data_IF_276236565042
#
_entry.id   IF_276236565042
#
_cell.length_a   1.000
_cell.length_b   1.000
_cell.length_c   1.000
_cell.angle_alpha   90.00
_cell.angle_beta   90.00
_cell.angle_gamma   90.00
#
_symmetry.space_group_name_H-M   'P 1'
#
loop_
_entity.id
_entity.type
_entity.pdbx_description
1 polymer ?
#
# COMPACT_ATOMS: atom_id res chain seq x y z
N UNK A 1 21.42 -7.42 -32.78
CA UNK A 1 20.50 -6.71 -31.73
C UNK A 1 19.03 -7.49 -32.19
N UNK A 2 18.50 -7.71 -31.00
CA UNK A 2 17.29 -8.51 -31.27
C UNK A 2 16.21 -7.39 -32.11
N UNK A 3 15.29 -8.39 -32.49
CA UNK A 3 14.04 -8.05 -33.18
C UNK A 3 12.87 -7.48 -31.77
N UNK A 4 12.63 -5.97 -31.95
CA UNK A 4 11.98 -5.45 -30.73
C UNK A 4 10.24 -5.21 -31.78
N UNK A 5 9.89 -5.98 -30.71
CA UNK A 5 8.03 -5.85 -31.22
C UNK A 5 7.40 -5.59 -29.74
N UNK A 6 6.38 -4.34 -30.42
CA UNK A 6 5.76 -3.52 -29.36
C UNK A 6 4.64 -2.95 -30.05
N UNK A 7 3.21 -2.87 -29.60
CA UNK A 7 2.29 -2.21 -30.00
C UNK A 7 2.34 -0.95 -30.00
N UNK A 8 1.57 -0.13 -31.02
CA UNK A 8 1.74 1.08 -31.62
C UNK A 8 0.56 1.36 -32.61
N UNK A 9 -0.01 3.32 -32.55
CA UNK A 9 -0.88 3.08 -33.30
C UNK A 9 0.00 3.72 -34.06
N UNK A 10 -0.40 3.35 -35.76
CA UNK A 10 -0.06 4.23 -37.45
C UNK A 10 -0.84 4.94 -38.18
N UNK A 11 -0.54 6.29 -37.39
CA UNK A 11 -1.54 7.71 -37.76
C UNK A 11 -1.18 8.22 -39.50
N UNK A 12 -2.03 8.23 -39.91
CA UNK A 12 -1.86 8.99 -41.10
C UNK A 12 -0.73 10.26 -40.97
N UNK A 13 0.89 10.48 -41.89
CA UNK A 13 1.30 11.71 -41.74
C UNK A 13 0.90 13.15 -41.23
N UNK A 14 1.54 13.35 -40.07
CA UNK A 14 1.50 14.73 -39.81
C UNK A 14 1.80 15.48 -40.70
N UNK A 15 1.48 16.73 -40.48
CA UNK A 15 2.64 17.88 -41.16
C UNK A 15 3.89 18.29 -40.65
N UNK A 16 3.95 18.16 -39.03
CA UNK A 16 4.81 18.20 -37.86
C UNK A 16 4.20 17.61 -37.01
N UNK A 17 5.39 17.14 -35.86
CA UNK A 17 5.19 16.73 -34.25
C UNK A 17 5.53 18.37 -33.81
N UNK A 18 4.52 18.46 -32.76
CA UNK A 18 5.11 19.82 -31.73
C UNK A 18 4.92 18.93 -30.46
N UNK A 19 5.58 18.06 -29.77
CA UNK A 19 6.03 17.91 -28.27
C UNK A 19 5.09 19.07 -27.66
N UNK A 20 4.83 18.81 -26.34
CA UNK A 20 5.04 19.61 -25.21
C UNK A 20 5.76 18.44 -24.26
N UNK A 21 5.90 19.53 -22.72
CA UNK A 21 6.06 19.16 -21.93
C UNK A 21 5.60 18.38 -21.20
N UNK A 22 5.65 17.09 -20.81
CA UNK A 22 4.60 16.14 -20.22
C UNK A 22 4.72 15.85 -18.78
N UNK A 23 4.10 16.50 -17.58
CA UNK A 23 4.47 15.94 -16.27
C UNK A 23 3.21 14.83 -15.81
N UNK A 24 3.60 13.62 -15.43
CA UNK A 24 2.66 12.46 -15.22
C UNK A 24 2.62 13.06 -13.58
N UNK A 25 1.27 13.35 -13.15
CA UNK A 25 0.72 13.49 -11.74
C UNK A 25 0.15 12.31 -10.99
N UNK A 26 -0.20 11.22 -12.00
CA UNK A 26 -0.77 9.70 -11.43
C UNK A 26 -0.64 8.80 -12.26
N UNK A 27 -0.07 7.73 -11.79
CA UNK A 27 0.61 6.57 -12.65
C UNK A 27 -1.49 5.73 -12.14
N UNK A 28 -2.15 5.31 -13.31
CA UNK A 28 -3.04 4.17 -12.35
C UNK A 28 -2.76 2.84 -13.51
N UNK A 29 -2.96 1.91 -12.65
CA UNK A 29 -3.01 0.70 -13.00
C UNK A 29 -4.16 -0.16 -13.20
N UNK A 30 -4.21 -0.26 -14.87
CA UNK A 30 -6.04 -0.90 -15.17
C UNK A 30 -5.52 -2.04 -15.32
N UNK A 31 -6.64 -3.46 -14.96
CA UNK A 31 -6.47 -4.51 -14.75
C UNK A 31 -7.60 -5.06 -16.09
N UNK A 32 -7.45 -6.48 -16.74
CA UNK A 32 -8.31 -7.01 -17.60
C UNK A 32 -8.76 -6.59 -18.79
N UNK A 33 -10.25 -6.15 -18.42
CA UNK A 33 -10.84 -5.39 -19.81
C UNK A 33 -11.03 -3.90 -19.37
N UNK A 34 -10.80 -3.30 -18.26
CA UNK A 34 -10.38 -2.11 -18.35
C UNK A 34 -9.55 -1.13 -18.87
N UNK A 35 -8.79 -1.77 -18.93
CA UNK A 35 -7.36 -0.90 -20.18
C UNK A 35 -8.17 -0.65 -21.63
N UNK A 36 -8.14 -2.10 -21.98
CA UNK A 36 -9.13 -2.22 -23.35
C UNK A 36 -10.29 -1.33 -23.84
N UNK A 37 -11.41 -0.98 -22.41
CA UNK A 37 -12.21 -0.77 -22.58
C UNK A 37 -11.92 1.27 -22.73
N UNK A 38 -10.57 2.00 -21.90
CA UNK A 38 -10.75 2.69 -21.76
C UNK A 38 -9.39 3.28 -23.24
N UNK A 39 -9.18 2.19 -23.82
CA UNK A 39 -8.21 2.89 -25.02
C UNK A 39 -9.31 2.47 -26.29
N UNK A 40 -10.36 1.70 -26.16
CA UNK A 40 -10.89 1.85 -27.69
C UNK A 40 -12.62 2.40 -27.28
N UNK A 41 -12.50 3.42 -26.55
CA UNK A 41 -13.80 4.00 -25.81
C UNK A 41 -13.47 5.17 -25.14
N UNK A 42 -12.13 6.06 -25.45
CA UNK A 42 -11.69 7.44 -24.94
C UNK A 42 -12.65 8.28 -24.84
N UNK A 43 -13.74 8.79 -25.60
CA UNK A 43 -15.03 9.73 -24.89
C UNK A 43 -15.89 9.02 -24.53
N UNK A 44 -15.92 7.72 -24.00
CA UNK A 44 -16.80 7.51 -22.86
C UNK A 44 -16.47 8.25 -21.37
N UNK A 45 -17.36 8.86 -20.44
CA UNK A 45 -17.39 8.95 -18.96
C UNK A 45 -16.28 7.65 -18.28
N UNK A 46 -15.09 7.99 -18.11
CA UNK A 46 -13.96 7.11 -17.15
C UNK A 46 -14.09 7.18 -15.94
N UNK A 47 -14.53 6.18 -14.84
CA UNK A 47 -14.50 6.69 -13.20
C UNK A 47 -13.35 6.81 -12.86
N UNK A 48 -11.74 6.95 -13.04
CA UNK A 48 -10.74 6.76 -13.11
C UNK A 48 -10.69 8.43 -13.53
N UNK A 49 -10.72 8.68 -14.12
CA UNK A 49 -10.73 9.81 -15.05
C UNK A 49 -11.51 11.34 -14.08
N UNK A 50 -12.79 10.67 -13.59
CA UNK A 50 -13.74 11.20 -12.87
C UNK A 50 -13.00 11.68 -11.47
N UNK A 51 -12.67 10.33 -10.91
CA UNK A 51 -11.78 10.51 -9.54
C UNK A 51 -10.53 11.53 -9.46
N UNK A 52 -9.88 11.42 -10.35
CA UNK A 52 -8.70 12.10 -10.52
C UNK A 52 -8.41 13.50 -11.63
N UNK A 53 -10.11 14.15 -11.45
CA UNK A 53 -9.89 15.11 -12.86
C UNK A 53 -8.78 16.10 -12.35
N UNK A 54 -8.81 16.83 -11.66
CA UNK A 54 -8.50 18.05 -10.53
C UNK A 54 -7.00 17.72 -10.45
N UNK A 55 -6.33 16.84 -10.92
CA UNK A 55 -5.01 16.78 -11.04
C UNK A 55 -4.55 16.89 -12.52
N UNK A 56 -5.50 16.65 -13.46
CA UNK A 56 -4.98 17.41 -14.70
C UNK A 56 -5.49 18.94 -15.34
N UNK A 57 -4.32 19.63 -15.64
CA UNK A 57 -4.31 20.86 -16.23
C UNK A 57 -3.15 21.05 -17.33
N UNK A 58 -3.59 22.01 -17.82
CA UNK A 58 -1.72 23.03 -18.80
C UNK A 58 -1.61 24.38 -17.55
N UNK A 59 -0.45 24.12 -17.70
CA UNK A 59 0.80 25.55 -16.69
C UNK A 59 1.38 25.48 -17.94
N UNK A 60 1.44 26.75 -18.82
CA UNK A 60 2.40 27.56 -19.30
C UNK A 60 2.29 25.96 -21.01
N UNK A 61 3.78 25.68 -20.94
CA UNK A 61 3.81 24.28 -21.83
C UNK A 61 3.86 23.19 -21.43
N UNK A 62 3.77 23.06 -20.21
CA UNK A 62 3.48 21.81 -19.22
C UNK A 62 2.11 21.53 -19.40
N UNK A 63 2.01 20.06 -19.87
CA UNK A 63 0.65 19.48 -19.93
C UNK A 63 1.05 18.52 -18.62
N UNK A 64 0.00 18.75 -17.63
CA UNK A 64 0.29 17.83 -16.30
C UNK A 64 -1.35 16.85 -16.62
N UNK A 65 -1.15 15.31 -16.35
CA UNK A 65 -1.50 13.79 -16.88
C UNK A 65 -1.40 13.09 -16.13
N UNK A 66 -2.59 12.39 -16.75
CA UNK A 66 -2.97 11.22 -15.63
C UNK A 66 -2.09 9.95 -16.84
N UNK A 67 -1.26 8.91 -16.38
CA UNK A 67 -1.06 7.83 -16.52
C UNK A 67 -1.72 6.53 -16.77
N UNK A 68 -2.78 6.12 -17.61
CA UNK A 68 -3.04 4.82 -17.65
C UNK A 68 -2.09 3.39 -18.00
N UNK A 69 -1.51 2.43 -17.20
CA UNK A 69 -0.69 1.49 -17.93
C UNK A 69 -1.34 0.37 -17.13
N UNK A 70 -1.70 -0.75 -18.70
CA UNK A 70 -2.37 -1.83 -18.68
C UNK A 70 -1.48 -2.78 -17.53
N UNK A 71 -2.08 -3.85 -17.05
CA UNK A 71 -1.30 -4.44 -16.12
C UNK A 71 -0.83 -5.50 -16.98
N UNK A 72 -1.27 -6.02 -17.85
CA UNK A 72 -0.64 -7.28 -18.80
C UNK A 72 0.60 -7.30 -19.69
N UNK A 73 0.58 -6.04 -20.62
CA UNK A 73 1.19 -5.52 -21.72
C UNK A 73 1.99 -4.75 -21.01
N UNK A 74 2.04 -3.66 -19.78
CA UNK A 74 2.65 -2.47 -19.72
C UNK A 74 1.85 -1.49 -21.13
N UNK A 75 1.34 -1.76 -21.76
CA UNK A 75 1.60 -0.59 -22.79
C UNK A 75 0.44 0.50 -21.78
N UNK A 76 0.84 1.90 -22.21
CA UNK A 76 0.12 2.69 -21.48
C UNK A 76 -1.19 3.47 -22.45
N UNK A 77 -1.76 4.62 -21.50
CA UNK A 77 -2.46 6.09 -22.57
C UNK A 77 -2.13 7.15 -21.53
N UNK A 78 -1.66 7.70 -22.13
CA UNK A 78 -1.31 9.56 -21.46
C UNK A 78 -2.67 10.05 -21.67
N UNK A 79 -3.23 10.92 -20.67
CA UNK A 79 -4.38 10.97 -20.68
C UNK A 79 -4.50 12.80 -19.90
N UNK A 80 -5.31 13.87 -20.38
CA UNK A 80 -5.57 15.05 -20.04
C UNK A 80 -7.07 15.96 -20.15
N UNK A 81 -7.68 15.47 -19.39
CA UNK A 81 -9.36 16.00 -19.34
C UNK A 81 -10.01 16.89 -20.43
N UNK A 82 -8.88 18.30 -19.62
CA UNK A 82 -9.83 19.76 -19.88
C UNK A 82 -10.60 19.73 -19.10
N UNK A 83 -11.08 19.09 -17.49
CA UNK A 83 -12.02 19.50 -16.95
C UNK A 83 -13.47 18.57 -17.47
N UNK A 84 -13.20 17.49 -18.07
CA UNK A 84 -14.05 16.40 -18.38
C UNK A 84 -14.47 15.54 -17.69
N UNK A 85 -15.44 14.46 -18.14
CA UNK A 85 -15.37 13.14 -17.29
C UNK A 85 -14.68 11.72 -18.18
N UNK A 86 -13.79 12.37 -19.66
CA UNK A 86 -13.53 11.37 -20.19
C UNK A 86 -12.16 12.20 -20.65
N UNK A 87 -11.50 10.88 -21.55
CA UNK A 87 -10.06 10.97 -22.02
C UNK A 87 -9.90 12.04 -23.30
N UNK A 88 -10.06 13.77 -23.23
CA UNK A 88 -10.61 14.65 -24.05
C UNK A 88 -9.19 14.71 -24.60
N UNK A 89 -7.78 14.76 -24.21
CA UNK A 89 -6.80 14.50 -25.00
C UNK A 89 -6.29 13.43 -24.63
N UNK A 90 -5.42 12.82 -25.32
CA UNK A 90 -4.91 10.91 -25.16
C UNK A 90 -3.81 10.70 -26.00
N UNK A 91 -2.59 10.22 -25.77
CA UNK A 91 -1.94 9.56 -26.62
C UNK A 91 -1.51 8.26 -25.86
N UNK A 92 -1.24 6.94 -26.90
CA UNK A 92 -1.24 5.75 -26.72
C UNK A 92 0.73 5.76 -26.50
N UNK A 93 0.79 5.35 -25.56
CA UNK A 93 2.56 4.84 -24.76
C UNK A 93 2.82 4.09 -25.29
N UNK A 94 3.34 2.97 -26.21
CA UNK A 94 3.87 1.75 -26.22
C UNK A 94 5.08 0.95 -24.87
N UNK A 95 4.48 0.47 -24.15
CA UNK A 95 5.43 -0.06 -22.87
C UNK A 95 5.38 0.60 -22.34
N UNK A 96 4.78 1.30 -21.82
CA UNK A 96 4.73 2.91 -20.68
C UNK A 96 5.21 2.49 -19.59
N UNK A 97 5.34 1.03 -19.33
CA UNK A 97 5.95 0.30 -18.15
C UNK A 97 7.21 0.53 -17.82
N UNK A 98 8.05 0.29 -19.18
CA UNK A 98 9.50 0.18 -19.25
C UNK A 98 10.22 1.93 -19.17
N UNK A 99 9.18 3.02 -19.37
CA UNK A 99 9.43 4.07 -19.00
C UNK A 99 9.81 4.75 -17.86
N UNK A 100 8.12 4.20 -16.90
CA UNK A 100 8.29 4.57 -15.36
C UNK A 100 9.55 3.78 -15.10
N UNK A 101 9.98 2.26 -14.99
CA UNK A 101 10.92 1.71 -14.81
C UNK A 101 12.10 2.22 -14.87
N UNK A 102 12.50 2.82 -15.73
CA UNK A 102 13.61 3.51 -16.22
C UNK A 102 13.63 4.35 -15.76
N UNK A 103 12.65 5.47 -15.21
CA UNK A 103 12.52 6.66 -14.52
C UNK A 103 12.91 6.19 -12.89
N UNK A 104 12.06 5.25 -12.42
CA UNK A 104 12.73 5.20 -11.40
C UNK A 104 13.97 4.64 -10.72
N UNK A 105 14.57 4.35 -11.98
CA UNK A 105 16.16 3.84 -12.19
C UNK A 105 16.77 4.74 -11.62
N UNK A 106 17.88 4.62 -10.37
CA UNK A 106 18.85 5.17 -9.55
C UNK A 106 19.82 5.42 -10.55
N UNK A 107 21.01 6.75 -10.41
CA UNK A 107 21.96 6.42 -11.21
C UNK A 107 23.49 5.67 -10.96
N UNK A 108 23.05 5.14 -9.74
CA UNK A 108 23.85 3.61 -9.83
C UNK A 108 23.79 2.14 -10.46
N UNK A 109 22.13 1.83 -10.59
CA UNK A 109 21.65 1.08 -11.43
C UNK A 109 22.00 1.15 -12.65
N UNK A 110 21.88 2.65 -13.46
CA UNK A 110 22.32 2.48 -14.28
C UNK A 110 23.53 2.63 -14.78
N UNK A 111 24.87 2.54 -14.25
CA UNK A 111 26.09 2.46 -14.10
C UNK A 111 26.45 0.99 -13.91
N UNK A 112 25.72 -0.08 -12.63
CA UNK A 112 26.08 -1.27 -12.99
C UNK A 112 25.78 -1.80 -14.37
N UNK A 113 24.54 -1.46 -14.71
CA UNK A 113 24.31 -1.98 -16.11
C UNK A 113 25.41 -1.87 -16.97
N UNK A 114 25.94 -0.45 -17.21
CA UNK A 114 26.66 -0.16 -18.07
C UNK A 114 28.05 -0.53 -17.70
N UNK A 115 28.36 -0.75 -16.85
CA UNK A 115 29.63 -2.01 -16.24
C UNK A 115 29.48 -3.33 -16.37
N UNK A 116 28.14 -3.59 -16.17
CA UNK A 116 28.12 -5.11 -17.12
C UNK A 116 28.36 -5.20 -18.35
N UNK A 117 27.92 -4.60 -19.10
CA UNK A 117 28.02 -4.66 -20.59
C UNK A 117 29.00 -4.25 -21.09
N UNK A 118 30.26 -3.47 -20.31
CA UNK A 118 31.55 -3.71 -20.51
C UNK A 118 32.67 -4.83 -20.26
N UNK A 119 32.17 -5.69 -18.99
CA UNK A 119 32.59 -6.95 -18.57
C UNK A 119 32.15 -7.83 -19.72
N UNK A 120 30.72 -7.81 -20.12
CA UNK A 120 30.10 -8.52 -21.47
C UNK A 120 31.32 -8.90 -22.57
N UNK A 121 31.72 -7.71 -23.20
CA UNK A 121 32.08 -7.05 -24.08
C UNK A 121 33.40 -7.62 -24.27
N UNK A 122 34.08 -7.52 -22.69
CA UNK A 122 35.71 -8.18 -22.66
C UNK A 122 35.71 -9.75 -22.34
N UNK A 123 34.69 -10.23 -21.98
CA UNK A 123 34.40 -11.59 -21.98
C UNK A 123 34.50 -12.55 -23.49
N UNK A 124 33.56 -11.26 -24.61
CA UNK A 124 33.44 -11.34 -25.47
C UNK A 124 34.99 -11.59 -26.88
N UNK A 125 35.91 -10.21 -25.99
CA UNK A 125 37.22 -10.22 -26.43
C UNK A 125 37.79 -11.51 -26.61
N UNK A 126 37.81 -12.21 -24.75
CA UNK A 126 38.54 -13.01 -24.68
C UNK A 126 38.10 -14.65 -25.13
N UNK A 127 36.62 -14.29 -25.25
CA UNK A 127 36.45 -15.85 -26.25
C UNK A 127 37.12 -15.88 -27.65
N UNK A 128 36.79 -14.61 -28.33
CA UNK A 128 37.68 -14.37 -29.43
C UNK A 128 39.65 -14.67 -29.43
N UNK A 129 40.47 -14.57 -28.50
CA UNK A 129 41.26 -14.72 -28.58
C UNK A 129 41.78 -16.30 -28.06
N UNK A 130 40.65 -17.32 -27.60
CA UNK A 130 40.48 -18.72 -27.78
C UNK A 130 40.39 -19.21 -26.04
N UNK A 131 39.91 -17.91 -25.19
CA UNK A 131 39.83 -18.32 -23.78
C UNK A 131 38.57 -18.80 -23.74
N UNK A 132 38.29 -20.01 -23.55
CA UNK A 132 37.02 -20.64 -22.72
C UNK A 132 36.52 -20.56 -22.03
N UNK A 133 37.27 -20.84 -20.54
CA UNK A 133 36.95 -20.90 -19.45
C UNK A 133 37.47 -19.56 -18.99
N UNK A 134 37.15 -18.52 -17.74
CA UNK A 134 37.29 -17.14 -17.18
C UNK A 134 36.18 -17.06 -15.96
N UNK A 135 37.18 -16.37 -14.73
CA UNK A 135 36.86 -16.62 -13.57
C UNK A 135 36.27 -15.88 -13.30
N UNK A 136 34.97 -15.29 -12.87
CA UNK A 136 34.21 -14.15 -12.50
C UNK A 136 35.13 -12.73 -11.47
N UNK A 137 35.37 -13.62 -10.76
CA UNK A 137 36.18 -12.91 -9.68
C UNK A 137 37.30 -11.90 -10.32
N UNK A 138 38.41 -12.53 -11.05
CA UNK A 138 39.21 -12.19 -11.70
C UNK A 138 38.49 -10.93 -12.63
N UNK A 139 37.41 -10.97 -13.37
CA UNK A 139 36.80 -9.93 -14.34
C UNK A 139 36.57 -8.69 -13.82
N UNK A 140 36.01 -8.90 -12.05
CA UNK A 140 35.65 -8.14 -11.35
C UNK A 140 36.83 -7.33 -10.59
N UNK A 141 37.68 -8.11 -10.40
CA UNK A 141 39.00 -7.32 -10.01
C UNK A 141 40.06 -6.39 -11.07
N UNK A 142 39.40 -7.00 -12.57
CA UNK A 142 40.39 -6.23 -13.67
C UNK A 142 38.98 -4.93 -13.59
N UNK A 143 37.95 -5.05 -13.33
CA UNK A 143 36.75 -3.65 -13.91
C UNK A 143 37.11 -2.91 -12.76
N UNK A 144 37.02 -1.83 -12.64
CA UNK A 144 36.48 -0.72 -12.05
C UNK A 144 35.14 -0.83 -10.97
N UNK A 145 34.28 -1.98 -11.38
CA UNK A 145 33.24 -2.05 -10.29
C UNK A 145 33.17 -2.80 -9.57
N UNK A 146 33.12 -1.69 -8.50
CA UNK A 146 32.69 -2.51 -6.91
C UNK A 146 31.49 -2.66 -6.59
N UNK A 147 30.93 -3.55 -6.83
CA UNK A 147 29.32 -4.38 -6.20
C UNK A 147 28.54 -3.33 -5.20
N UNK A 148 29.60 -3.80 -4.43
CA UNK A 148 29.37 -3.67 -2.79
C UNK A 148 28.71 -1.80 -2.88
N UNK A 149 29.51 -0.90 -3.46
CA UNK A 149 29.32 0.40 -3.13
C UNK A 149 28.12 0.52 -4.52
N UNK A 150 28.44 0.44 -5.48
CA UNK A 150 26.76 0.77 -6.17
C UNK A 150 25.35 0.41 -5.60
N UNK A 151 25.71 -0.80 -5.32
CA UNK A 151 24.14 -1.99 -4.21
C UNK A 151 23.60 -0.77 -2.66
N UNK A 152 24.64 -0.43 -2.72
CA UNK A 152 24.91 1.07 -1.40
C UNK A 152 24.12 2.07 -1.49
N UNK A 153 24.79 2.73 -2.92
CA UNK A 153 24.65 4.12 -3.50
C UNK A 153 23.01 3.75 -3.90
N UNK A 154 22.89 2.77 -4.63
CA UNK A 154 21.47 2.28 -4.92
C UNK A 154 20.20 2.43 -3.85
N UNK A 155 20.61 1.27 -3.34
CA UNK A 155 19.49 1.45 -2.18
C UNK A 155 19.14 2.70 -1.05
N UNK A 156 20.70 3.45 -0.65
CA UNK A 156 20.65 4.73 -0.38
C UNK A 156 19.79 5.69 -1.45
N UNK A 157 20.11 6.17 -2.40
CA UNK A 157 19.39 6.80 -3.28
C UNK A 157 17.63 6.45 -3.23
N UNK A 158 16.99 5.27 -3.68
CA UNK A 158 15.92 4.79 -3.51
C UNK A 158 15.49 5.57 -2.21
N UNK A 159 16.20 4.95 -0.29
CA UNK A 159 15.66 5.61 0.82
C UNK A 159 15.26 7.55 0.88
N UNK A 160 16.47 7.84 0.02
CA UNK A 160 16.04 9.14 0.01
C UNK A 160 14.43 9.69 -1.23
N UNK A 161 14.28 8.71 -1.87
CA UNK A 161 12.79 9.41 -2.56
C UNK A 161 11.79 9.01 -2.15
N UNK A 162 11.72 8.14 -0.77
CA UNK A 162 10.81 7.56 0.21
C UNK A 162 10.10 8.75 0.57
N UNK A 163 8.77 8.94 0.83
CA UNK A 163 8.29 9.68 1.99
C UNK A 163 8.09 9.48 3.27
N UNK A 164 8.43 8.50 3.44
CA UNK A 164 8.55 7.97 5.46
C UNK A 164 9.69 8.05 5.79
N UNK A 165 10.93 8.27 4.62
CA UNK A 165 12.24 8.48 5.42
C UNK A 165 12.68 9.74 5.51
N UNK A 166 13.84 10.81 7.03
CA UNK A 166 13.63 11.72 6.70
C UNK A 166 15.16 12.19 6.09
N UNK A 167 16.07 10.69 6.50
CA UNK A 167 17.72 11.16 5.98
C UNK A 167 17.90 9.93 5.79
N UNK A 168 18.58 9.83 4.73
CA UNK A 168 19.91 8.45 4.20
C UNK A 168 20.89 8.79 3.73
N UNK A 169 21.93 8.43 4.39
CA UNK A 169 23.82 8.67 3.77
C UNK A 169 24.10 7.57 3.53
N UNK A 170 25.17 7.07 2.49
CA UNK A 170 25.63 6.24 2.47
C UNK A 170 27.27 6.37 3.06
N UNK A 171 28.14 5.66 3.56
CA UNK A 171 29.53 5.85 3.63
C UNK A 171 30.39 4.97 3.06
N UNK A 172 31.29 5.70 1.50
CA UNK A 172 32.44 4.84 1.21
C UNK A 172 33.70 4.76 2.13
N UNK A 173 33.97 5.17 3.07
CA UNK A 173 35.01 4.45 3.65
C UNK A 173 34.99 3.47 4.81
N UNK A 174 35.59 1.91 4.31
CA UNK A 174 35.49 0.60 4.94
C UNK A 174 36.36 1.29 6.48
N UNK A 175 35.46 2.30 7.23
CA UNK A 175 35.96 1.76 9.17
C UNK A 175 35.57 0.97 9.44
N UNK A 176 36.36 -0.07 10.42
CA UNK A 176 35.47 -0.93 11.11
C UNK A 176 34.72 -0.68 11.67
N UNK A 177 33.58 -1.51 11.90
CA UNK A 177 32.44 -1.11 13.29
C UNK A 177 31.68 0.01 12.54
N UNK A 178 31.76 0.37 11.75
CA UNK A 178 31.31 1.48 11.60
C UNK A 178 29.67 1.34 10.16
N UNK A 179 28.32 1.41 9.84
CA UNK A 179 27.38 0.78 9.42
C UNK A 179 27.76 1.53 8.18
N UNK A 180 27.49 0.88 6.79
CA UNK A 180 27.42 1.15 5.02
C UNK A 180 26.31 2.28 5.17
N UNK A 181 25.44 1.89 5.48
CA UNK A 181 24.28 2.98 5.83
C UNK A 181 23.64 3.86 7.01
N UNK A 182 23.32 5.18 7.22
CA UNK A 182 22.55 5.79 7.96
C UNK A 182 21.31 6.08 8.08
N UNK A 183 20.36 5.76 8.15
CA UNK A 183 18.55 6.14 7.87
C UNK A 183 18.11 6.56 9.06
N UNK A 184 17.23 7.78 8.83
CA UNK A 184 16.45 8.41 10.04
C UNK A 184 15.16 8.47 9.23
N UNK A 185 13.98 7.61 9.83
CA UNK A 185 12.91 7.67 9.36
C UNK A 185 12.24 9.32 10.08
N UNK A 186 11.04 9.44 9.18
CA UNK A 186 9.99 10.44 9.73
C UNK A 186 9.61 9.66 10.98
N UNK A 187 9.31 11.22 12.28
CA UNK A 187 8.22 10.63 13.20
C UNK A 187 6.85 10.54 12.48
N UNK A 188 6.72 9.29 13.13
CA UNK A 188 4.64 9.02 13.03
C UNK A 188 3.76 9.66 13.92
N UNK A 189 2.54 9.49 13.72
CA UNK A 189 1.56 9.75 14.56
C UNK A 189 0.73 8.84 14.25
N UNK A 190 0.13 8.42 15.58
CA UNK A 190 -1.41 7.19 15.36
C UNK A 190 -2.63 7.80 15.18
N UNK A 191 -3.28 7.18 14.27
CA UNK A 191 -4.27 7.16 13.57
C UNK A 191 -5.45 6.27 14.28
N UNK A 192 -6.35 5.94 14.63
CA UNK A 192 -7.12 5.23 15.34
C UNK A 192 -8.51 4.70 14.46
N UNK A 193 -9.01 3.61 13.88
CA UNK A 193 -9.96 3.62 13.28
C UNK A 193 -10.56 2.49 13.93
N UNK A 194 -11.91 2.91 15.02
CA UNK A 194 -13.38 1.94 15.21
C UNK A 194 -14.35 1.35 14.31
N UNK A 195 -14.79 0.37 14.76
CA UNK A 195 -15.97 -0.47 13.86
C UNK A 195 -16.36 -1.03 15.09
N UNK A 196 -18.26 -0.64 14.76
CA UNK A 196 -19.08 -2.15 15.38
C UNK A 196 -18.16 -3.77 15.34
N UNK A 197 -18.43 -4.32 16.39
CA UNK A 197 -18.56 -5.30 16.36
C UNK A 197 -19.69 -6.43 16.47
N UNK A 198 -19.96 -7.71 15.66
CA UNK A 198 -20.59 -8.71 15.89
C UNK A 198 -20.01 -9.48 16.70
N UNK A 199 -20.87 -10.33 18.05
CA UNK A 199 -20.45 -10.94 18.80
C UNK A 199 -21.54 -11.83 19.06
N UNK A 200 -21.12 -13.34 18.30
CA UNK A 200 -21.93 -14.33 18.63
C UNK A 200 -21.41 -15.73 19.47
N UNK A 201 -22.27 -16.84 20.10
CA UNK A 201 -22.27 -17.72 20.53
C UNK A 201 -22.89 -18.47 19.89
N UNK A 202 -22.87 -19.93 20.08
CA UNK A 202 -23.67 -21.16 19.62
C UNK A 202 -24.70 -21.15 20.76
N UNK A 203 -26.22 -20.98 20.51
CA UNK A 203 -27.26 -21.27 21.36
C UNK A 203 -27.79 -22.47 22.06
N UNK A 204 -27.37 -22.44 23.73
CA UNK A 204 -28.12 -23.23 24.40
C UNK A 204 -28.84 -24.40 24.17
N UNK A 205 -29.58 -24.02 23.50
CA UNK A 205 -30.86 -25.63 22.42
C UNK A 205 -30.63 -25.10 21.45
N UNK A 206 -29.58 -25.50 20.53
CA UNK A 206 -29.33 -25.35 18.74
C UNK A 206 -30.83 -26.21 18.46
N UNK A 207 -31.50 -25.70 17.31
CA UNK A 207 -32.35 -26.49 16.71
C UNK A 207 -32.40 -27.13 15.72
N UNK A 208 -31.00 -27.75 15.37
CA UNK A 208 -30.07 -28.71 14.52
C UNK A 208 -30.73 -29.93 15.02
N UNK A 209 -30.78 -31.11 14.28
CA UNK A 209 -30.52 -32.46 14.02
C UNK A 209 -29.30 -32.53 13.94
N UNK A 210 -28.05 -33.95 14.56
CA UNK A 210 -27.13 -33.65 14.49
C UNK A 210 -25.75 -34.68 13.33
N UNK A 211 -27.52 -34.07 11.98
CA UNK A 211 -26.50 -34.44 10.65
C UNK A 211 -26.76 -32.75 9.63
N UNK A 212 -27.92 -32.17 10.61
CA UNK A 212 -28.08 -30.88 9.77
C UNK A 212 -26.94 -29.66 9.72
N UNK A 213 -26.55 -28.87 8.72
CA UNK A 213 -25.61 -27.86 8.63
C UNK A 213 -25.96 -26.52 9.51
N UNK A 214 -25.22 -26.21 10.54
CA UNK A 214 -24.94 -24.98 11.35
C UNK A 214 -25.18 -24.00 10.49
N UNK A 215 -26.51 -23.11 10.86
CA UNK A 215 -26.85 -22.11 10.44
C UNK A 215 -26.36 -20.60 11.59
N UNK A 216 -27.05 -19.66 10.61
CA UNK A 216 -26.91 -18.25 11.55
C UNK A 216 -28.03 -18.27 12.72
N UNK A 217 -28.90 -19.27 12.59
CA UNK A 217 -30.11 -18.79 13.57
C UNK A 217 -29.75 -20.11 14.50
N UNK A 218 -28.69 -20.58 14.64
CA UNK A 218 -28.44 -21.51 15.96
C UNK A 218 -27.11 -20.38 16.53
N UNK A 219 -27.09 -19.56 15.91
CA UNK A 219 -26.18 -18.39 16.93
C UNK A 219 -26.75 -17.60 17.68
N UNK A 220 -26.58 -16.82 19.12
CA UNK A 220 -27.24 -15.86 19.58
C UNK A 220 -26.28 -15.12 19.42
N UNK A 221 -26.48 -13.46 19.67
CA UNK A 221 -26.22 -12.45 19.30
C UNK A 221 -25.67 -11.94 20.89
N UNK A 222 -24.62 -11.88 21.37
CA UNK A 222 -24.11 -10.69 22.65
C UNK A 222 -24.17 -9.68 22.55
N UNK A 223 -24.70 -8.80 22.70
CA UNK A 223 -24.61 -7.16 22.92
C UNK A 223 -22.89 -6.86 23.56
N UNK A 224 -22.74 -5.94 22.67
CA UNK A 224 -21.31 -5.45 22.67
C UNK A 224 -20.92 -5.12 24.48
N UNK A 225 -21.84 -4.62 25.00
CA UNK A 225 -22.03 -4.19 26.46
C UNK A 225 -21.90 -4.97 27.13
N UNK A 226 -22.10 -6.11 27.02
CA UNK A 226 -21.94 -7.52 27.78
C UNK A 226 -20.95 -8.10 27.87
N UNK A 227 -19.94 -7.56 26.70
CA UNK A 227 -18.98 -7.75 26.01
C UNK A 227 -17.70 -7.55 26.87
N UNK A 228 -17.60 -6.55 27.96
CA UNK A 228 -16.54 -5.56 27.92
C UNK A 228 -15.53 -6.68 28.84
N UNK A 229 -15.79 -7.68 29.49
CA UNK A 229 -15.23 -8.75 30.13
C UNK A 229 -14.13 -9.17 29.22
N UNK A 230 -14.38 -9.42 28.03
CA UNK A 230 -13.35 -10.44 26.72
C UNK A 230 -12.28 -9.36 26.35
N UNK A 231 -12.10 -8.27 26.52
CA UNK A 231 -11.04 -7.86 26.08
C UNK A 231 -9.73 -8.27 25.83
N UNK A 232 -9.59 -9.18 27.15
CA UNK A 232 -8.13 -9.54 26.85
C UNK A 232 -7.97 -10.71 26.64
N UNK A 233 -8.81 -11.99 26.46
CA UNK A 233 -9.10 -13.01 25.60
C UNK A 233 -9.28 -12.85 24.60
N UNK A 234 -9.52 -11.65 23.90
CA UNK A 234 -9.66 -11.37 22.10
C UNK A 234 -8.50 -11.28 22.04
N UNK A 235 -8.03 -10.21 22.42
CA UNK A 235 -6.84 -9.29 21.88
C UNK A 235 -5.81 -10.60 22.10
N UNK A 236 -5.72 -11.53 23.24
CA UNK A 236 -4.64 -12.36 24.03
C UNK A 236 -5.16 -13.38 22.13
N UNK A 237 -6.46 -13.94 21.81
CA UNK A 237 -6.50 -14.54 20.52
C UNK A 237 -6.07 -13.89 19.05
N UNK A 238 -6.40 -12.65 18.89
CA UNK A 238 -5.65 -11.92 17.93
C UNK A 238 -4.29 -11.79 17.41
N UNK A 239 -3.38 -11.48 18.76
CA UNK A 239 -1.99 -12.09 18.69
C UNK A 239 -1.34 -13.48 18.68
N UNK A 240 -2.01 -14.44 18.85
CA UNK A 240 -1.83 -15.72 18.84
C UNK A 240 -2.25 -16.16 17.45
N UNK A 241 -2.60 -15.20 16.38
CA UNK A 241 -3.04 -15.32 15.12
C UNK A 241 -2.01 -14.54 13.90
N UNK A 242 -1.30 -13.75 14.75
CA UNK A 242 -0.40 -12.80 13.70
C UNK A 242 0.86 -13.91 13.18
N UNK A 243 0.73 -13.69 11.80
CA UNK A 243 1.74 -13.86 10.96
C UNK A 243 3.04 -13.45 11.22
N UNK A 244 4.29 -13.99 10.84
CA UNK A 244 5.89 -13.70 10.82
C UNK A 244 5.89 -12.65 10.34
N UNK A 245 5.36 -12.43 8.77
CA UNK A 245 5.21 -11.01 8.29
C UNK A 245 4.73 -10.12 8.90
N UNK A 246 3.51 -9.92 9.54
CA UNK A 246 2.78 -8.90 10.32
C UNK A 246 3.39 -8.12 11.32
N UNK A 247 4.51 -8.61 12.35
CA UNK A 247 5.24 -8.43 13.11
C UNK A 247 5.59 -7.17 13.26
N UNK A 248 5.81 -6.15 12.32
CA UNK A 248 5.94 -5.00 12.31
C UNK A 248 4.65 -3.82 11.75
N UNK A 249 4.14 -4.35 10.59
CA UNK A 249 3.46 -3.64 10.22
C UNK A 249 2.20 -4.25 10.01
N UNK A 250 1.78 -5.12 10.85
CA UNK A 250 0.05 -5.89 11.12
C UNK A 250 -0.41 -5.56 9.35
N UNK A 251 -1.99 -5.70 9.26
CA UNK A 251 -2.34 -5.76 8.54
C UNK A 251 -1.52 -5.06 6.68
N UNK A 252 -0.90 -3.89 7.12
CA UNK A 252 0.08 -2.98 6.01
C UNK A 252 1.24 -4.06 5.73
N UNK A 253 1.48 -5.45 6.00
CA UNK A 253 2.40 -6.37 5.28
C UNK A 253 2.17 -6.34 3.90
N UNK A 254 0.48 -6.55 4.33
CA UNK A 254 -0.39 -6.89 2.47
C UNK A 254 -0.90 -6.09 1.46
N UNK A 255 -0.36 -4.59 2.30
CA UNK A 255 -0.82 -3.39 1.04
C UNK A 255 0.13 -3.61 0.14
N UNK A 256 -0.40 -3.40 -1.16
CA UNK A 256 0.42 -3.54 -2.01
C UNK A 256 0.08 -2.61 -3.41
N UNK A 257 -0.87 -2.36 -2.85
CA UNK A 257 -1.98 -0.72 -4.45
C UNK A 257 -0.85 0.55 -4.30
N UNK A 258 -1.13 1.25 -3.36
CA UNK A 258 -0.98 2.59 -3.64
C UNK A 258 0.85 2.33 -2.90
N UNK A 259 1.88 2.92 -3.20
CA UNK A 259 3.24 2.95 -3.12
C UNK A 259 3.32 4.14 -1.43
N UNK A 260 2.56 5.08 -1.67
CA UNK A 260 2.61 6.19 -0.65
C UNK A 260 2.09 6.18 0.37
N UNK A 261 0.94 5.23 0.19
CA UNK A 261 -0.14 5.02 1.23
C UNK A 261 0.97 3.82 2.07
N UNK A 262 1.53 3.18 1.29
CA UNK A 262 2.30 1.82 1.70
C UNK A 262 3.45 2.15 2.51
N UNK A 263 4.29 3.35 1.98
CA UNK A 263 5.18 4.32 2.83
C UNK A 263 4.93 5.20 3.85
N UNK A 264 3.73 5.88 3.73
CA UNK A 264 3.10 6.67 4.79
C UNK A 264 2.91 6.17 6.01
N UNK A 265 1.78 4.90 5.67
CA UNK A 265 1.17 4.17 6.76
C UNK A 265 2.31 2.85 7.25
N UNK A 266 3.27 3.09 8.33
CA UNK A 266 3.93 2.05 8.74
C UNK A 266 3.14 0.61 8.91
N UNK A 267 2.43 0.89 9.74
CA UNK A 267 1.70 -0.28 10.54
C UNK A 267 -0.04 -0.15 10.72
N UNK A 268 -0.84 -0.75 10.44
CA UNK A 268 -2.26 -0.83 10.87
C UNK A 268 -2.35 -1.78 11.85
N UNK A 269 -2.67 -1.97 13.13
CA UNK A 269 -2.68 -3.15 14.20
C UNK A 269 -4.04 -3.18 14.52
N UNK A 270 -5.23 -4.44 14.11
CA UNK A 270 -5.99 -4.83 14.91
C UNK A 270 -6.27 -5.45 16.23
N UNK A 271 -7.15 -4.84 16.61
CA UNK A 271 -7.83 -5.27 18.53
C UNK A 271 -8.97 -5.00 18.65
N UNK A 272 -9.05 -4.90 19.87
CA UNK A 272 -10.26 -4.85 20.69
C UNK A 272 -9.88 -3.54 21.61
N UNK A 273 -11.07 -2.65 21.88
CA UNK A 273 -11.40 -2.00 23.46
C UNK A 273 -12.94 -1.74 23.63
N UNK A 274 -12.59 -1.51 25.53
CA UNK A 274 -13.73 -0.66 25.87
C UNK A 274 -13.90 0.35 25.70
N UNK A 275 -14.69 1.12 24.84
CA UNK A 275 -14.85 2.57 24.97
C UNK A 275 -16.17 2.71 24.98
N UNK A 276 -16.28 3.65 26.38
CA UNK A 276 -17.99 3.92 26.76
C UNK A 276 -18.87 2.76 27.46
N UNK A 277 -18.09 1.61 27.70
CA UNK A 277 -18.41 0.53 28.19
C UNK A 277 -19.52 -0.35 26.93
N UNK A 278 -18.88 -0.47 25.48
CA UNK A 278 -18.77 -1.51 24.73
C UNK A 278 -18.04 -1.91 24.21
N UNK A 279 -17.51 -3.35 23.90
CA UNK A 279 -16.71 -3.58 23.22
C UNK A 279 -16.75 -3.23 21.83
N UNK A 280 -15.59 -2.47 21.07
CA UNK A 280 -15.57 -2.26 20.15
C UNK A 280 -14.35 -2.59 18.88
N UNK A 281 -14.32 -2.81 17.90
CA UNK A 281 -12.97 -3.32 16.82
C UNK A 281 -12.01 -1.91 16.72
N UNK A 282 -10.88 -2.21 16.77
CA UNK A 282 -9.89 -0.83 16.80
C UNK A 282 -8.74 -1.57 15.61
N UNK A 283 -8.69 -0.56 14.18
CA UNK A 283 -7.50 -0.61 14.10
C UNK A 283 -6.49 0.37 14.35
N UNK A 284 -5.06 0.86 15.30
CA UNK A 284 -3.94 1.63 15.04
C UNK A 284 -3.57 1.31 14.15
N UNK A 285 -3.69 2.76 13.59
CA UNK A 285 -2.71 3.12 12.14
C UNK A 285 -1.30 4.04 12.93
N UNK A 286 -0.04 3.66 12.77
CA UNK A 286 1.43 4.75 12.42
C UNK A 286 1.57 5.28 11.12
N UNK A 287 1.48 6.36 11.18
CA UNK A 287 1.53 7.25 10.39
C UNK A 287 2.39 7.88 10.14
N UNK A 288 3.65 7.73 8.80
CA UNK A 288 4.35 9.43 8.87
C UNK A 288 3.92 10.54 7.64
N UNK A 289 3.70 11.38 8.60
CA UNK A 289 3.14 12.79 7.85
C UNK A 289 1.07 12.94 7.59
N UNK A 290 1.09 13.24 6.75
CA UNK A 290 -0.08 13.49 6.35
C UNK A 290 -0.63 12.83 5.21
N UNK A 291 -1.91 12.05 5.76
CA UNK A 291 -3.03 11.30 4.57
C UNK A 291 -3.84 12.58 3.59
N UNK A 292 -3.82 12.58 2.92
CA UNK A 292 -4.71 13.47 2.01
C UNK A 292 -6.09 12.60 1.91
N UNK A 293 -7.25 13.05 1.56
CA UNK A 293 -8.47 12.85 1.69
C UNK A 293 -8.81 11.57 1.33
N UNK A 294 -8.18 11.47 -0.31
CA UNK A 294 -8.09 10.48 -0.98
C UNK A 294 -7.40 9.33 -0.66
N UNK A 295 -6.04 9.36 -0.02
CA UNK A 295 -5.29 8.71 0.58
C UNK A 295 -6.37 7.82 1.94
N UNK A 296 -6.79 9.04 2.73
CA UNK A 296 -7.42 8.05 4.36
C UNK A 296 -8.14 7.69 3.67
N UNK A 297 -9.51 7.61 2.69
CA UNK A 297 -10.47 6.78 1.88
C UNK A 297 -9.92 5.46 1.26
N UNK A 298 -8.62 5.44 0.34
CA UNK A 298 -8.08 4.53 0.48
C UNK A 298 -7.54 3.33 1.21
N UNK A 299 -6.93 3.52 2.50
CA UNK A 299 -6.79 3.28 3.56
C UNK A 299 -7.92 2.71 4.42
N UNK A 300 -8.95 3.34 4.53
CA UNK A 300 -10.13 2.96 5.47
C UNK A 300 -10.66 2.10 4.37
N UNK A 301 -10.70 2.10 2.81
CA UNK A 301 -11.51 1.23 2.35
C UNK A 301 -10.50 -0.43 2.41
N UNK A 302 -9.38 -0.44 2.15
CA UNK A 302 -8.32 -1.19 2.50
C UNK A 302 -9.05 -2.16 4.08
N UNK A 303 -9.23 -1.23 4.75
CA UNK A 303 -8.91 -1.57 6.32
C UNK A 303 -10.53 -2.36 6.33
N UNK A 304 -11.41 -1.72 5.85
CA UNK A 304 -12.81 -2.11 5.90
C UNK A 304 -12.65 -3.75 4.77
N UNK A 305 -12.12 -3.68 3.45
CA UNK A 305 -12.40 -5.25 2.89
C UNK A 305 -11.19 -5.94 3.94
N UNK A 306 -10.20 -5.51 4.54
CA UNK A 306 -9.78 -6.81 5.66
C UNK A 306 -10.20 -7.09 7.33
N UNK A 307 -11.07 -6.42 7.48
CA UNK A 307 -12.24 -6.48 8.22
C UNK A 307 -13.26 -7.42 7.60
N UNK A 308 -13.52 -7.38 6.20
CA UNK A 308 -15.32 -8.04 5.67
C UNK A 308 -14.78 -9.76 5.52
N UNK A 309 -13.31 -9.53 5.13
CA UNK A 309 -12.86 -11.03 4.29
C UNK A 309 -11.58 -11.30 5.02
N UNK A 310 -10.83 -11.69 4.43
CA UNK A 310 -9.17 -10.80 4.69
C UNK A 310 -8.64 -12.03 5.98
N UNK A 311 -8.77 -10.71 6.94
CA UNK A 311 -8.15 -11.01 8.04
C UNK A 311 -9.00 -11.41 9.35
N UNK A 312 -9.98 -10.45 9.11
CA UNK A 312 -11.24 -10.11 9.81
C UNK A 312 -12.24 -11.85 9.53
N UNK A 313 -12.06 -12.30 8.01
CA UNK A 313 -12.85 -13.37 8.04
C UNK A 313 -12.23 -14.90 8.56
N UNK A 314 -11.07 -14.50 8.51
CA UNK A 314 -9.95 -15.92 9.03
C UNK A 314 -10.22 -15.48 10.70
N UNK A 315 -10.31 -14.28 11.67
CA UNK A 315 -10.63 -14.84 12.81
C UNK A 315 -12.40 -14.97 13.01
N UNK A 316 -13.47 -14.44 12.58
CA UNK A 316 -14.73 -14.91 12.72
C UNK A 316 -15.13 -16.68 12.66
N UNK A 317 -13.35 -17.39 11.72
CA UNK A 317 -13.83 -18.58 11.38
C UNK A 317 -13.27 -19.63 13.17
N UNK A 318 -13.08 -18.89 13.49
CA UNK A 318 -12.34 -19.33 14.88
C UNK A 318 -12.85 -18.89 16.22
N UNK A 319 -13.68 -19.61 17.07
CA UNK A 319 -14.14 -19.41 18.30
C UNK A 319 -12.87 -18.58 19.45
N UNK A 320 -13.22 -18.04 20.44
CA UNK A 320 -12.49 -17.19 21.21
C UNK A 320 -12.99 -18.01 22.33
N UNK A 321 -12.42 -18.61 23.53
CA UNK A 321 -12.55 -18.90 24.62
C UNK A 321 -12.79 -18.22 25.67
N UNK A 322 -13.65 -17.30 25.89
CA UNK A 322 -13.98 -16.53 27.15
C UNK A 322 -14.62 -17.27 28.74
N UNK A 323 -14.31 -16.58 29.84
CA UNK A 323 -14.74 -16.75 30.98
C UNK A 323 -16.17 -17.16 31.23
N UNK A 324 -16.65 -15.88 30.23
CA UNK A 324 -17.79 -15.84 30.91
C UNK A 324 -19.19 -16.06 30.08
N UNK A 325 -18.60 -16.30 28.79
CA UNK A 325 -19.86 -16.87 27.53
C UNK A 325 -19.02 -17.96 27.00
N UNK A 326 -18.50 -19.06 27.28
CA UNK A 326 -17.83 -19.95 26.50
C UNK A 326 -16.78 -19.48 25.47
N UNK A 327 -16.92 -20.24 24.38
CA UNK A 327 -16.88 -19.97 23.21
C UNK A 327 -17.66 -18.96 22.41
N UNK A 328 -17.20 -18.01 21.84
CA UNK A 328 -17.77 -16.53 21.40
C UNK A 328 -16.79 -16.68 20.11
N UNK A 329 -17.84 -15.84 18.73
CA UNK A 329 -16.91 -16.02 17.53
C UNK A 329 -17.09 -14.18 17.46
N UNK A 330 -15.99 -13.35 16.68
CA UNK A 330 -16.15 -12.31 16.79
C UNK A 330 -15.70 -11.67 15.51
N UNK A 331 -16.59 -10.94 14.92
CA UNK A 331 -16.73 -10.49 13.43
C UNK A 331 -16.27 -8.44 13.57
N UNK A 332 -15.68 -8.40 12.84
CA UNK A 332 -15.09 -6.99 12.99
C UNK A 332 -15.93 -6.25 11.62
N UNK A 333 -16.83 -6.96 10.88
CA UNK A 333 -17.69 -6.20 9.81
C UNK A 333 -19.06 -6.57 9.90
N UNK A 334 -19.95 -6.36 9.45
CA UNK A 334 -21.35 -6.55 9.20
C UNK A 334 -22.33 -6.12 8.38
N UNK A 335 -22.98 -6.49 7.83
CA UNK A 335 -23.50 -5.72 6.52
C UNK A 335 -24.87 -4.90 7.11
N UNK A 336 -24.81 -4.64 8.08
CA UNK A 336 -25.65 -3.49 8.76
C UNK A 336 -25.76 -2.04 7.96
N UNK A 337 -26.40 -1.38 7.64
CA UNK A 337 -26.86 -0.05 7.48
C UNK A 337 -25.72 0.77 8.10
N UNK A 338 -25.56 0.32 9.32
CA UNK A 338 -25.38 0.94 10.56
C UNK A 338 -23.73 0.77 10.85
N UNK A 339 -23.33 0.08 10.17
CA UNK A 339 -21.82 -0.09 10.10
C UNK A 339 -21.15 0.29 9.25
N UNK A 340 -19.79 1.19 9.80
CA UNK A 340 -18.56 2.31 9.53
C UNK A 340 -17.62 1.96 9.90
N UNK A 341 -16.88 2.55 9.31
CA UNK A 341 -14.96 2.33 10.19
C UNK A 341 -15.16 3.95 10.21
N UNK A 342 -14.86 4.05 11.70
CA UNK A 342 -14.51 5.81 11.86
C UNK A 342 -13.33 5.78 12.42
N UNK A 343 -12.98 7.11 12.45
CA UNK A 343 -11.54 7.73 12.77
C UNK A 343 -12.32 8.37 14.27
N UNK A 344 -11.21 8.68 15.53
CA UNK A 344 -11.80 9.39 16.38
C UNK A 344 -12.34 10.52 16.62
N UNK A 345 -12.24 11.37 15.82
CA UNK A 345 -12.35 12.06 15.47
C UNK A 345 -13.98 12.32 15.11
N UNK A 346 -14.27 11.87 13.94
CA UNK A 346 -15.70 11.07 13.25
C UNK A 346 -16.79 10.53 14.80
N UNK A 347 -16.10 9.57 15.30
CA UNK A 347 -16.69 9.18 16.82
C UNK A 347 -17.37 10.50 17.99
N UNK A 348 -16.45 11.53 17.83
CA UNK A 348 -16.25 12.85 18.56
C UNK A 348 -15.69 11.95 19.92
N UNK A 349 -14.42 11.38 20.32
CA UNK A 349 -14.38 10.91 21.53
C UNK A 349 -12.97 12.16 21.50
N UNK A 350 -12.54 13.19 20.86
CA UNK A 350 -11.69 13.93 20.91
C UNK A 350 -11.82 14.84 21.89
N UNK A 351 -13.08 15.04 21.71
CA UNK A 351 -13.74 16.00 22.88
C UNK A 351 -14.10 15.83 24.85
N UNK A 352 -13.63 14.42 24.86
CA UNK A 352 -14.10 13.60 26.27
C UNK A 352 -12.92 13.62 27.29
N UNK A 353 -11.81 13.75 26.49
CA UNK A 353 -10.47 13.61 27.15
C UNK A 353 -10.18 15.39 28.21
N UNK A 354 -10.55 16.01 27.54
CA UNK A 354 -10.53 17.49 28.53
C UNK A 354 -11.08 18.01 29.58
N UNK A 355 -12.13 16.92 29.73
CA UNK A 355 -13.28 17.57 31.04
C UNK A 355 -12.64 16.70 32.29
N UNK A 356 -11.79 15.96 32.01
CA UNK A 356 -11.02 14.69 33.61
C UNK A 356 -10.45 15.45 33.88
N UNK A 357 -9.87 16.51 34.03
CA UNK A 357 -8.76 17.49 35.15
C UNK A 357 -9.69 17.27 36.15
N UNK A 358 -10.13 16.62 37.14
CA UNK A 358 -10.51 17.55 38.66
C UNK A 358 -9.79 18.82 39.24
N UNK A 359 -11.25 19.43 39.99
CA UNK A 359 -10.42 20.37 40.43
C UNK A 359 -9.82 20.24 41.75
N UNK A 360 -8.42 20.94 41.75
CA UNK A 360 -8.07 20.66 42.60
C UNK A 360 -8.50 21.46 44.35
N UNK A 361 -8.86 20.43 45.31
CA UNK A 361 -9.49 20.93 46.83
C UNK A 361 -7.64 21.44 47.41
N UNK A 362 -8.03 22.72 47.52
CA UNK A 362 -7.59 23.72 48.42
C UNK A 362 -8.16 23.46 49.37
N UNK A 363 -6.91 22.86 50.29
CA UNK A 363 -7.17 23.02 51.45
C UNK A 363 -6.53 24.79 52.12
N UNK A 364 -7.49 25.62 52.85
CA UNK A 364 -7.13 26.13 53.66
C UNK A 364 -6.76 25.72 55.09
N UNK A 365 -5.66 26.50 55.57
CA UNK A 365 -4.89 26.37 56.61
C UNK A 365 -6.18 26.06 58.59
#
# INVERSE_FOLDING_TARGET
>A
MKKLHFNSTLNHKASDYKPCEICVERVVTLYGRSFEELKNHLMHDDPYIVAYRDLMYTEGDTAHCLLFVDYDSGDGVLVESEGSNYARKSQFIPNARALLESNEMTAAETRLHNDLKKIADKVAELAHCGEISLAFDELLAESDLDVKSVLRDAVTAMLREREDIQMAESQSIEVPFQPDITVEAKPTQELTFYCPLKIVRESEEPDYEWDEEVTEEDFEEIPSAYAEGCVDEINDFIRNCEEPDEEHRGLMAYYYDDPAIREKVFSAIPSVRDVNGELVGVFECEISGELTVSELEDLRSYLTGQASDGWGEGLEQHGVKTADFGEIYVSFWNDSNDWSLQTEEEMGLSQAEKHTEEPSMGMTM
#
